data_IF_983117034663
#
_entry.id   IF_983117034663
#
_cell.length_a   1.000
_cell.length_b   1.000
_cell.length_c   1.000
_cell.angle_alpha   90.00
_cell.angle_beta   90.00
_cell.angle_gamma   90.00
#
_symmetry.space_group_name_H-M   'P 1'
#
loop_
_entity.id
_entity.type
_entity.pdbx_description
1 polymer ?
#
# COMPACT_ATOMS: atom_id res chain seq x y z
N UNK A 1 -29.27 28.27 -32.82
CA UNK A 1 -29.86 28.96 -31.94
C UNK A 1 -29.77 27.89 -30.70
N UNK A 2 -28.92 28.09 -29.50
CA UNK A 2 -28.61 26.77 -28.50
C UNK A 2 -29.87 26.60 -27.44
N UNK A 3 -29.77 25.17 -27.12
CA UNK A 3 -30.48 24.76 -26.13
C UNK A 3 -29.83 23.39 -25.47
N UNK A 4 -28.61 23.69 -24.16
CA UNK A 4 -29.20 22.87 -23.35
C UNK A 4 -28.03 23.31 -22.26
N UNK A 5 -28.41 24.02 -21.21
CA UNK A 5 -27.18 24.27 -19.90
C UNK A 5 -27.20 23.50 -18.82
N UNK A 6 -26.53 22.83 -18.72
CA UNK A 6 -26.17 21.97 -17.54
C UNK A 6 -25.33 22.77 -16.83
N UNK A 7 -25.94 22.89 -15.51
CA UNK A 7 -25.38 23.43 -14.55
C UNK A 7 -24.61 22.71 -13.45
N UNK A 8 -23.55 23.18 -13.57
CA UNK A 8 -22.84 22.40 -12.31
C UNK A 8 -23.01 22.68 -11.09
N UNK A 9 -23.10 22.01 -10.19
CA UNK A 9 -24.13 22.51 -8.58
C UNK A 9 -22.53 22.26 -8.26
N UNK A 10 -22.31 23.16 -7.51
CA UNK A 10 -21.26 23.23 -6.54
C UNK A 10 -21.90 22.72 -5.19
N UNK A 11 -20.85 21.30 -5.06
CA UNK A 11 -20.67 20.83 -4.35
C UNK A 11 -19.75 20.88 -3.05
N UNK A 12 -20.32 21.59 -2.05
CA UNK A 12 -18.73 21.75 -1.20
C UNK A 12 -19.10 20.39 -0.60
N UNK A 13 -18.20 19.23 -1.46
CA UNK A 13 -17.82 18.23 -0.03
C UNK A 13 -17.27 18.23 1.25
N UNK A 14 -18.23 18.24 2.01
CA UNK A 14 -17.47 18.05 3.31
C UNK A 14 -16.30 17.09 3.36
N UNK A 15 -14.95 17.43 3.35
CA UNK A 15 -13.82 16.46 3.65
C UNK A 15 -14.27 15.04 4.19
N UNK A 16 -14.23 13.77 3.86
CA UNK A 16 -14.43 13.04 4.85
C UNK A 16 -13.53 13.08 5.99
N UNK A 17 -13.78 12.36 7.23
CA UNK A 17 -13.29 12.13 8.10
C UNK A 17 -12.28 11.53 7.92
N UNK A 18 -10.94 11.29 8.77
CA UNK A 18 -9.27 10.62 8.31
C UNK A 18 -10.56 9.38 8.10
N UNK A 19 -10.19 8.55 7.27
CA UNK A 19 -9.95 7.04 7.11
C UNK A 19 -9.78 6.12 8.61
N UNK A 20 -9.19 6.79 9.56
CA UNK A 20 -8.68 5.95 10.53
C UNK A 20 -9.82 6.54 11.27
N UNK A 21 -10.86 6.93 11.25
CA UNK A 21 -11.99 6.95 12.34
C UNK A 21 -12.77 5.93 11.46
N UNK A 22 -12.94 5.74 10.88
CA UNK A 22 -14.09 4.55 10.01
C UNK A 22 -14.10 3.30 10.30
N UNK A 23 -12.68 2.97 10.83
CA UNK A 23 -12.21 1.69 10.71
C UNK A 23 -12.20 0.83 11.96
N UNK A 24 -12.77 1.53 13.06
CA UNK A 24 -13.25 0.72 14.78
C UNK A 24 -13.74 -0.55 14.49
N UNK A 25 -13.30 -1.90 14.14
CA UNK A 25 -14.57 -2.93 14.54
C UNK A 25 -13.62 -3.53 15.40
N UNK A 26 -13.77 -4.61 16.16
CA UNK A 26 -13.92 -5.28 17.46
C UNK A 26 -12.34 -6.20 17.47
N UNK A 27 -11.71 -5.90 18.33
CA UNK A 27 -10.37 -7.26 17.64
C UNK A 27 -9.21 -7.47 18.75
N UNK A 28 -8.94 -8.61 19.43
CA UNK A 28 -7.99 -8.57 20.50
C UNK A 28 -7.21 -8.08 20.28
N UNK A 29 -6.17 -7.46 21.66
CA UNK A 29 -4.76 -6.79 21.44
C UNK A 29 -3.63 -7.60 22.07
N UNK A 30 -2.69 -7.71 21.57
CA UNK A 30 -1.74 -7.98 22.42
C UNK A 30 -0.53 -7.42 22.53
N UNK A 31 0.41 -7.37 23.58
CA UNK A 31 1.68 -6.67 23.90
C UNK A 31 2.52 -7.51 23.40
N UNK A 32 3.42 -6.77 23.32
CA UNK A 32 5.16 -7.00 22.95
C UNK A 32 5.76 -8.10 23.40
N UNK A 33 5.48 -8.59 24.46
CA UNK A 33 5.51 -9.74 25.55
C UNK A 33 4.85 -10.93 24.81
N UNK A 34 3.49 -10.73 24.56
CA UNK A 34 3.04 -11.97 23.92
C UNK A 34 3.44 -12.37 22.20
N UNK A 35 3.99 -10.65 21.14
CA UNK A 35 4.51 -11.24 20.28
C UNK A 35 6.14 -11.89 20.52
N UNK A 36 6.98 -11.57 21.11
CA UNK A 36 8.09 -12.20 21.77
C UNK A 36 7.90 -13.48 21.76
N UNK A 37 7.05 -13.92 22.59
CA UNK A 37 6.63 -15.16 23.08
C UNK A 37 6.11 -16.09 21.90
N UNK A 38 5.70 -15.47 20.91
CA UNK A 38 4.65 -16.06 19.66
C UNK A 38 6.53 -16.68 18.75
N UNK A 39 7.34 -15.50 19.23
CA UNK A 39 8.91 -15.61 18.24
C UNK A 39 9.73 -17.07 19.01
N UNK A 40 9.92 -16.78 20.05
CA UNK A 40 10.68 -17.73 20.92
C UNK A 40 10.07 -19.44 20.62
N UNK A 41 8.60 -19.59 20.86
CA UNK A 41 7.74 -20.84 20.30
C UNK A 41 8.59 -20.92 19.16
N UNK A 42 8.64 -20.18 17.95
CA UNK A 42 9.09 -20.85 16.32
C UNK A 42 10.51 -20.79 16.75
N UNK A 43 11.59 -20.89 18.25
CA UNK A 43 12.89 -20.96 17.96
C UNK A 43 13.68 -19.72 17.71
N UNK A 44 12.96 -19.00 17.23
CA UNK A 44 13.47 -17.11 17.33
C UNK A 44 14.27 -17.10 18.68
N UNK A 45 15.70 -16.83 18.21
CA UNK A 45 16.51 -16.63 19.20
C UNK A 45 16.76 -14.79 19.36
N UNK A 46 16.60 -14.49 21.07
CA UNK A 46 17.18 -12.93 20.73
C UNK A 46 16.55 -11.81 20.63
N UNK A 47 15.04 -12.55 20.49
CA UNK A 47 13.69 -11.76 20.67
C UNK A 47 13.63 -10.51 21.62
N UNK A 48 13.89 -10.52 22.97
CA UNK A 48 14.04 -10.28 23.91
C UNK A 48 14.75 -8.66 23.86
N UNK A 49 16.08 -8.48 22.69
CA UNK A 49 16.41 -7.20 22.69
C UNK A 49 16.50 -6.09 21.72
N UNK A 50 15.04 -7.00 20.88
CA UNK A 50 14.48 -6.61 19.61
C UNK A 50 13.71 -5.56 19.94
N UNK A 51 13.27 -3.99 19.88
CA UNK A 51 12.35 -3.75 19.57
C UNK A 51 10.95 -3.62 19.16
N UNK A 52 10.24 -2.66 19.58
CA UNK A 52 8.75 -3.07 19.00
C UNK A 52 8.41 -3.34 17.20
N UNK A 53 9.46 -2.35 16.91
CA UNK A 53 9.88 -2.42 15.33
C UNK A 53 10.34 -3.59 14.66
N UNK A 54 11.23 -3.88 15.33
CA UNK A 54 11.84 -5.13 14.44
C UNK A 54 11.07 -6.63 14.72
N UNK A 55 10.65 -6.87 16.72
CA UNK A 55 9.74 -7.90 16.27
C UNK A 55 8.35 -8.20 15.50
N UNK A 56 7.91 -7.30 15.19
CA UNK A 56 7.05 -7.08 14.63
C UNK A 56 7.30 -7.19 12.72
N UNK A 57 8.57 -6.78 12.64
CA UNK A 57 9.08 -7.22 11.15
C UNK A 57 9.26 -8.34 11.14
N UNK A 58 9.88 -9.12 12.00
CA UNK A 58 10.40 -10.32 12.15
C UNK A 58 9.02 -11.44 12.17
N UNK A 59 7.77 -11.11 12.79
CA UNK A 59 6.86 -11.50 12.87
C UNK A 59 6.26 -11.56 11.71
N UNK A 60 6.06 -10.22 11.02
CA UNK A 60 5.68 -9.91 9.79
C UNK A 60 6.43 -10.80 8.44
N UNK A 61 7.67 -11.24 8.87
CA UNK A 61 8.59 -11.78 7.66
C UNK A 61 8.78 -13.49 7.72
N UNK A 62 8.20 -14.16 9.46
CA UNK A 62 7.22 -15.06 9.22
C UNK A 62 6.18 -15.92 8.99
N UNK A 63 5.31 -14.92 8.58
CA UNK A 63 4.28 -15.22 8.09
C UNK A 63 3.48 -16.15 8.63
N UNK A 64 3.08 -16.03 9.96
CA UNK A 64 1.91 -16.51 10.43
C UNK A 64 0.42 -15.50 10.92
N UNK A 65 0.77 -14.53 11.54
CA UNK A 65 -0.38 -13.63 11.92
C UNK A 65 -0.48 -12.03 11.50
N UNK A 66 -1.54 -11.69 11.26
CA UNK A 66 -1.91 -10.26 10.75
C UNK A 66 -1.27 -9.86 11.54
N UNK A 67 -0.58 -8.58 11.74
CA UNK A 67 0.10 -7.61 12.54
C UNK A 67 -1.05 -6.28 12.01
N UNK A 68 -1.89 -5.87 12.72
CA UNK A 68 -2.59 -4.32 12.79
C UNK A 68 -2.58 -3.68 13.47
N UNK A 69 -1.27 -2.46 13.50
CA UNK A 69 -0.93 -1.58 14.26
C UNK A 69 -2.04 -0.62 14.81
N UNK A 70 -2.63 -0.65 14.12
CA UNK A 70 -3.93 -0.03 14.64
C UNK A 70 -4.41 -0.27 15.91
N UNK A 71 -3.93 -1.15 16.56
CA UNK A 71 -4.27 -1.35 18.14
C UNK A 71 -3.28 -0.82 18.87
N UNK A 72 -2.66 0.02 18.93
CA UNK A 72 -1.64 1.08 19.50
C UNK A 72 -2.35 2.00 19.60
N UNK A 73 -2.86 2.78 20.41
CA UNK A 73 -3.68 4.14 20.36
C UNK A 73 -2.45 5.27 19.88
N UNK A 74 -2.78 5.04 18.98
CA UNK A 74 -1.50 5.99 17.91
C UNK A 74 -2.00 5.95 16.58
N UNK A 75 -2.67 6.86 15.75
CA UNK A 75 -2.68 7.06 14.56
C UNK A 75 -2.19 6.95 13.37
N UNK A 76 -0.56 7.37 13.82
CA UNK A 76 0.75 6.95 13.12
C UNK A 76 0.83 5.48 12.69
N UNK A 77 0.46 4.47 13.94
CA UNK A 77 0.75 3.13 13.55
C UNK A 77 0.09 2.55 12.63
N UNK A 78 -1.09 2.66 12.87
CA UNK A 78 -1.93 2.13 11.17
C UNK A 78 -1.45 2.53 10.35
N UNK A 79 -1.22 4.22 9.63
CA UNK A 79 -0.70 4.53 8.46
C UNK A 79 0.99 3.59 8.29
N UNK A 80 1.92 3.70 9.42
CA UNK A 80 3.06 2.71 9.52
C UNK A 80 2.74 1.78 8.55
N UNK A 81 1.21 0.43 9.64
CA UNK A 81 1.44 -0.93 9.17
C UNK A 81 0.89 -0.67 7.68
N UNK A 82 0.43 0.23 7.10
CA UNK A 82 0.05 0.13 5.33
C UNK A 82 1.09 0.73 4.97
N UNK A 83 1.76 1.76 5.09
CA UNK A 83 3.39 1.91 4.51
C UNK A 83 3.89 0.87 4.38
N UNK A 84 4.26 -0.19 5.51
CA UNK A 84 4.94 -1.58 5.78
C UNK A 84 4.83 -2.56 4.49
N UNK A 85 3.20 -2.85 4.50
CA UNK A 85 2.61 -3.77 3.46
C UNK A 85 2.89 -3.12 2.30
N UNK A 86 2.20 -1.65 2.20
CA UNK A 86 2.71 -1.86 0.91
C UNK A 86 4.01 -1.56 0.29
N UNK A 87 5.11 -0.96 0.90
CA UNK A 87 6.37 -1.63 0.34
C UNK A 87 6.85 -2.96 0.22
N UNK A 88 6.44 -3.89 1.13
CA UNK A 88 6.76 -5.17 0.86
C UNK A 88 6.07 -5.65 -0.20
N UNK A 89 4.78 -5.54 -0.45
CA UNK A 89 3.76 -5.48 -1.80
C UNK A 89 4.93 -5.04 -2.61
N UNK A 90 4.98 -3.10 -3.22
CA UNK A 90 5.67 -3.01 -4.70
C UNK A 90 7.24 -3.28 -4.45
N UNK A 91 7.74 -4.11 -3.51
CA UNK A 91 9.64 -4.24 -4.02
C UNK A 91 8.93 -5.89 -4.29
N UNK A 92 7.74 -6.54 -3.79
CA UNK A 92 8.00 -8.42 -4.49
C UNK A 92 7.33 -8.51 -5.53
N UNK A 93 6.51 -7.49 -5.92
CA UNK A 93 4.85 -7.99 -6.76
C UNK A 93 5.74 -8.32 -8.02
N UNK A 94 6.49 -7.76 -9.01
CA UNK A 94 7.21 -7.95 -9.73
C UNK A 94 8.47 -9.32 -10.16
N UNK A 95 8.59 -9.83 -8.58
CA UNK A 95 9.75 -10.91 -8.18
C UNK A 95 9.40 -12.36 -8.52
N UNK A 96 9.75 -13.23 -8.46
CA UNK A 96 9.44 -14.47 -8.18
C UNK A 96 10.44 -15.17 -7.17
N UNK A 97 9.47 -15.95 -5.90
CA UNK A 97 8.26 -15.65 -6.28
C UNK A 97 7.30 -14.98 -5.59
N UNK A 98 6.23 -14.54 -6.28
CA UNK A 98 5.01 -13.35 -6.13
C UNK A 98 4.29 -13.20 -5.11
N UNK A 99 4.22 -12.09 -4.37
CA UNK A 99 3.27 -12.45 -3.11
C UNK A 99 2.01 -12.32 -3.54
N UNK A 100 0.84 -12.57 -2.66
CA UNK A 100 -0.20 -12.49 -2.83
C UNK A 100 -0.43 -11.13 -3.40
N UNK A 101 -1.22 -11.23 -4.82
CA UNK A 101 -1.99 -9.66 -4.85
C UNK A 101 -1.68 -9.50 -6.48
N UNK A 102 -1.72 -8.72 -7.44
CA UNK A 102 -1.34 -8.16 -8.95
C UNK A 102 -0.70 -7.12 -9.01
N UNK A 103 0.21 -7.16 -10.37
CA UNK A 103 0.61 -5.72 -10.88
C UNK A 103 -0.32 -6.22 -11.97
N UNK A 104 -0.63 -4.82 -12.77
CA UNK A 104 -0.98 -4.55 -13.74
C UNK A 104 -0.46 -3.38 -14.40
N UNK A 105 -0.14 -3.05 -15.60
CA UNK A 105 -0.35 -1.90 -16.54
C UNK A 105 -1.23 -1.53 -17.57
N UNK A 106 -1.25 -0.20 -17.93
CA UNK A 106 -2.44 -0.27 -18.72
C UNK A 106 -2.06 0.18 -20.33
N UNK A 107 -2.64 -0.62 -21.49
CA UNK A 107 -1.96 -0.90 -22.51
C UNK A 107 -1.14 -0.28 -23.38
N UNK A 108 -1.01 1.58 -22.89
CA UNK A 108 -0.59 2.13 -23.46
C UNK A 108 1.19 2.08 -22.54
N UNK A 109 1.25 1.90 -21.03
CA UNK A 109 2.60 1.57 -20.37
C UNK A 109 3.34 0.10 -20.78
N UNK A 110 2.23 -0.82 -21.25
CA UNK A 110 2.36 -1.98 -21.61
C UNK A 110 3.30 -2.04 -22.99
N UNK A 111 2.95 -1.47 -23.76
CA UNK A 111 3.70 -1.00 -25.38
C UNK A 111 4.81 -0.23 -25.02
N UNK A 112 5.65 0.15 -23.86
CA UNK A 112 6.93 0.87 -23.99
C UNK A 112 8.17 -0.26 -23.92
N UNK A 113 8.84 -0.17 -24.45
CA UNK A 113 10.15 -0.82 -25.02
C UNK A 113 10.41 -1.69 -23.99
N UNK A 114 11.08 -2.76 -24.25
CA UNK A 114 11.11 -3.44 -22.97
C UNK A 114 12.10 -3.27 -21.45
N UNK A 115 13.11 -2.41 -22.31
CA UNK A 115 14.46 -2.04 -21.03
C UNK A 115 13.92 -1.01 -20.91
N UNK A 116 12.90 0.10 -20.90
CA UNK A 116 12.07 0.81 -20.38
C UNK A 116 11.55 0.44 -19.43
N UNK A 117 10.55 -0.44 -19.44
CA UNK A 117 9.97 -1.02 -18.71
C UNK A 117 10.16 -2.20 -17.61
N UNK A 118 11.59 -2.58 -17.97
CA UNK A 118 12.28 -2.93 -17.04
C UNK A 118 13.11 -1.59 -15.65
N UNK A 119 13.59 -0.62 -16.56
CA UNK A 119 14.11 0.80 -15.83
C UNK A 119 12.94 1.53 -15.11
N UNK A 120 11.88 1.29 -15.67
CA UNK A 120 10.49 1.58 -14.71
C UNK A 120 10.28 0.62 -13.60
N UNK A 121 10.28 -0.71 -13.73
CA UNK A 121 9.83 -1.24 -12.27
C UNK A 121 10.76 -1.47 -11.41
N UNK A 122 12.44 -1.31 -11.78
CA UNK A 122 13.63 -1.49 -10.86
C UNK A 122 13.34 0.55 -9.97
N UNK A 123 12.97 1.49 -10.80
CA UNK A 123 13.03 2.85 -10.23
C UNK A 123 11.35 2.66 -9.23
N UNK A 124 9.95 1.47 -9.28
CA UNK A 124 8.98 1.98 -8.83
C UNK A 124 9.66 0.49 -7.98
N UNK A 125 10.23 -0.20 -7.47
CA UNK A 125 10.69 -0.80 -6.54
C UNK A 125 11.68 -0.40 -5.55
N UNK A 126 12.62 0.05 -5.83
CA UNK A 126 13.43 1.37 -5.53
C UNK A 126 12.94 3.06 -4.72
N UNK A 127 11.49 3.42 -5.52
CA UNK A 127 11.21 4.42 -4.99
C UNK A 127 11.21 4.93 -3.24
N UNK A 128 11.35 6.03 -2.90
CA UNK A 128 11.63 6.70 -1.76
C UNK A 128 11.19 8.34 -1.94
N UNK A 129 11.31 8.70 -2.62
CA UNK A 129 10.80 9.93 -2.86
C UNK A 129 9.03 10.07 -2.10
N UNK A 130 8.61 9.47 -1.22
CA UNK A 130 7.53 10.03 -0.80
C UNK A 130 7.16 11.47 -0.10
N UNK A 131 6.51 12.43 -0.48
CA UNK A 131 6.62 14.14 -0.25
C UNK A 131 4.52 14.28 0.44
N UNK A 132 4.52 14.64 1.05
CA UNK A 132 2.82 15.31 1.24
C UNK A 132 2.23 15.39 0.28
N UNK A 133 2.63 15.86 -0.93
CA UNK A 133 1.78 16.01 -2.26
C UNK A 133 1.66 14.18 -3.08
N UNK A 134 2.66 13.55 -2.98
CA UNK A 134 2.39 12.12 -3.32
C UNK A 134 2.00 11.30 -2.44
N UNK A 135 1.56 11.22 -1.22
CA UNK A 135 1.97 10.29 -0.10
C UNK A 135 1.68 11.26 1.26
N UNK A 136 0.40 11.91 1.40
CA UNK A 136 -0.13 12.72 2.23
C UNK A 136 -1.17 11.96 3.55
N UNK A 137 -0.93 10.65 3.59
CA UNK A 137 -1.37 9.82 4.14
C UNK A 137 -0.22 9.34 4.94
N UNK A 138 0.91 8.89 4.53
CA UNK A 138 2.13 8.06 4.58
C UNK A 138 2.00 6.55 4.59
N UNK A 139 1.47 6.75 3.61
CA UNK A 139 0.83 4.90 3.21
C UNK A 139 1.69 4.60 2.25
N UNK A 140 2.39 5.15 1.34
CA UNK A 140 3.43 4.67 0.52
C UNK A 140 2.42 3.52 -0.48
N UNK A 141 1.17 3.95 -0.95
CA UNK A 141 0.55 3.30 -1.96
C UNK A 141 0.68 4.66 -3.56
N UNK A 142 1.14 5.24 -3.57
CA UNK A 142 0.97 5.91 -4.74
C UNK A 142 2.71 6.50 -5.11
N UNK A 143 3.17 7.16 -6.56
CA UNK A 143 4.40 7.58 -6.25
C UNK A 143 4.42 7.90 -8.32
N UNK A 144 5.22 9.11 -8.23
CA UNK A 144 5.87 9.11 -9.69
C UNK A 144 6.60 9.33 -10.18
N UNK A 145 6.99 8.57 -11.53
CA UNK A 145 8.39 8.30 -12.07
C UNK A 145 8.49 9.24 -13.08
N UNK A 146 9.44 9.92 -12.93
CA UNK A 146 10.20 10.52 -14.30
C UNK A 146 11.12 9.54 -15.09
N UNK A 147 11.28 9.76 -16.70
CA UNK A 147 12.45 8.57 -17.31
C UNK A 147 12.39 9.87 -18.59
N UNK A 148 13.61 9.91 -18.69
CA UNK A 148 14.14 10.78 -20.15
C UNK A 148 13.30 10.59 -21.40
N UNK A 149 12.71 11.84 -21.81
CA UNK A 149 11.99 11.48 -23.38
C UNK A 149 10.94 10.63 -22.98
N UNK A 150 10.31 9.95 -21.73
CA UNK A 150 8.72 9.71 -21.95
C UNK A 150 7.94 10.29 -20.78
N UNK A 151 6.40 10.39 -21.01
CA UNK A 151 5.49 11.08 -20.20
C UNK A 151 5.72 10.67 -18.70
N UNK A 152 5.24 11.30 -17.94
CA UNK A 152 5.29 11.06 -16.45
C UNK A 152 4.54 9.80 -15.95
N UNK A 153 4.75 8.81 -15.25
CA UNK A 153 4.65 7.78 -15.28
C UNK A 153 4.08 7.50 -13.23
N UNK A 154 2.61 7.23 -13.28
CA UNK A 154 2.56 7.18 -12.27
C UNK A 154 1.74 5.36 -12.23
N UNK A 155 1.91 5.05 -10.44
CA UNK A 155 1.64 3.86 -9.88
C UNK A 155 0.89 4.09 -8.37
N UNK A 156 0.01 3.46 -8.53
CA UNK A 156 -0.78 3.52 -7.53
C UNK A 156 -1.05 1.50 -6.84
N UNK A 157 -1.04 1.71 -5.48
CA UNK A 157 -2.05 0.48 -4.89
C UNK A 157 -3.19 0.19 -4.65
N UNK A 158 -4.13 -0.38 -4.74
CA UNK A 158 -5.30 -0.52 -4.83
C UNK A 158 -5.92 -1.86 -3.89
N UNK A 159 -6.53 -1.87 -2.74
CA UNK A 159 -7.31 -2.15 -1.96
C UNK A 159 -8.42 -2.98 -2.16
N UNK A 160 -8.55 -4.10 -2.24
CA UNK A 160 -9.71 -4.99 -2.40
C UNK A 160 -9.81 -6.32 -1.61
N UNK A 161 -11.22 -6.42 -1.53
CA UNK A 161 -11.91 -7.64 -0.51
C UNK A 161 -10.75 -9.02 -1.33
N UNK A 162 -10.73 -9.22 -2.49
CA UNK A 162 -9.93 -10.29 -2.85
C UNK A 162 -9.49 -10.26 -3.96
N UNK A 163 -9.32 -11.23 -4.78
CA UNK A 163 -8.27 -11.33 -6.17
C UNK A 163 -9.86 -10.87 -7.53
N UNK A 164 -10.91 -11.10 -6.90
CA UNK A 164 -12.08 -10.77 -7.82
C UNK A 164 -12.04 -9.77 -8.34
N UNK A 165 -11.34 -8.40 -7.28
CA UNK A 165 -11.29 -7.31 -7.88
C UNK A 165 -12.74 -6.81 -7.88
N UNK A 166 -13.86 -6.97 -6.93
CA UNK A 166 -15.31 -6.45 -7.19
C UNK A 166 -15.27 -5.41 -6.19
N UNK A 167 -14.95 -5.81 -5.46
CA UNK A 167 -15.17 -4.73 -4.02
C UNK A 167 -13.94 -4.71 -3.38
N UNK A 168 -14.33 -2.68 -3.37
CA UNK A 168 -13.08 -2.23 -2.00
C UNK A 168 -12.93 -2.94 -0.87
N UNK A 169 -11.26 -2.79 -0.58
CA UNK A 169 -11.45 -3.63 1.04
C UNK A 169 -11.92 -2.57 2.10
N UNK A 170 -12.44 -2.84 3.57
CA UNK A 170 -13.05 -2.21 4.03
C UNK A 170 -11.60 -2.01 4.93
N UNK A 171 -10.84 -3.32 5.19
CA UNK A 171 -9.46 -2.95 5.99
C UNK A 171 -8.54 -3.04 5.17
N UNK A 172 -7.27 -2.03 4.64
CA UNK A 172 -6.20 -1.50 3.75
C UNK A 172 -5.43 -3.10 4.19
N UNK A 173 -5.06 -3.20 5.52
CA UNK A 173 -4.05 -4.32 6.05
C UNK A 173 -4.94 -5.54 5.29
N UNK A 174 -5.75 -6.26 5.34
CA UNK A 174 -6.32 -7.75 5.27
C UNK A 174 -6.83 -7.55 3.52
N UNK A 175 -6.25 -6.51 3.26
CA UNK A 175 -6.58 -6.30 1.50
C UNK A 175 -6.01 -6.96 0.60
N UNK A 176 -6.61 -7.77 -0.62
CA UNK A 176 -5.67 -7.77 -1.39
C UNK A 176 -5.11 -6.96 -2.81
N UNK A 177 -4.18 -6.38 -2.61
CA UNK A 177 -3.39 -5.45 -3.04
C UNK A 177 -2.95 -5.91 -4.70
N UNK A 178 -3.68 -4.81 -5.20
CA UNK A 178 -3.16 -4.90 -6.62
C UNK A 178 -2.65 -3.41 -7.14
N UNK A 179 -0.83 -3.46 -7.98
CA UNK A 179 -0.51 -2.36 -8.00
C UNK A 179 -0.62 -2.05 -9.40
N UNK A 180 -1.26 -0.99 -9.97
CA UNK A 180 -1.61 -0.35 -11.25
C UNK A 180 -0.37 0.94 -11.68
N UNK A 181 0.24 0.30 -12.70
CA UNK A 181 1.32 1.49 -13.68
C UNK A 181 0.33 1.94 -14.51
N UNK A 182 0.56 3.25 -14.59
CA UNK A 182 -0.52 3.77 -15.74
C UNK A 182 0.12 5.49 -16.02
N UNK A 183 0.39 6.03 -16.94
CA UNK A 183 0.43 7.48 -17.50
C UNK A 183 -0.06 8.29 -16.70
N UNK A 184 0.79 9.63 -16.66
CA UNK A 184 -0.10 10.30 -15.44
C UNK A 184 -1.16 11.10 -16.20
N UNK A 185 -1.56 10.87 -17.37
CA UNK A 185 -2.24 11.45 -18.52
C UNK A 185 -3.40 10.83 -18.24
N UNK A 186 -3.35 9.57 -17.55
CA UNK A 186 -4.55 8.38 -17.72
C UNK A 186 -5.16 8.16 -16.32
N UNK A 187 -4.57 9.38 -15.62
CA UNK A 187 -4.59 9.09 -13.97
C UNK A 187 -5.73 10.75 -13.84
#
# INVERSE_FOLDING_TARGET
MSKNGLNFLSKTEQQPASAVEKYKLEAEQYSLEELRAKLKARGIQNVDTLDFTEVVNLVSRLAVYEIRYDRVDNPDALAKSIQLRNDLFRKAVFMVPRPDGRAFMTSTVENLAAETKAVLFDKIIAFDNFTQDNDPYGEHDFGCIELDGIPKIYWQINYYEDASMKARAADPLNAYRVLVVMFAEEY
#
